data_IF_798727693481
#
_entry.id   IF_798727693481
#
_cell.length_a   1.000
_cell.length_b   1.000
_cell.length_c   1.000
_cell.angle_alpha   90.00
_cell.angle_beta   90.00
_cell.angle_gamma   90.00
#
_symmetry.space_group_name_H-M   'P 1'
#
loop_
_entity.id
_entity.type
_entity.pdbx_description
1 polymer ?
#
# COMPACT_ATOMS: atom_id res chain seq x y z
N UNK A 1 -15.07 -12.64 -5.83
CA UNK A 1 -13.37 -12.93 -6.42
C UNK A 1 -13.56 -14.29 -5.47
N UNK A 2 -13.02 -15.25 -6.57
CA UNK A 2 -13.24 -16.91 -5.77
C UNK A 2 -11.65 -16.84 -5.51
N UNK A 3 -11.30 -17.43 -4.25
CA UNK A 3 -9.85 -17.69 -3.50
C UNK A 3 -8.63 -18.25 -4.42
N UNK A 4 -9.43 -18.69 -5.64
CA UNK A 4 -8.30 -19.01 -6.87
C UNK A 4 -8.28 -17.78 -7.71
N UNK A 5 -8.91 -16.64 -7.72
CA UNK A 5 -8.57 -15.43 -8.20
C UNK A 5 -7.63 -14.66 -7.31
N UNK A 6 -7.76 -14.59 -6.47
CA UNK A 6 -7.21 -13.75 -5.55
C UNK A 6 -5.60 -14.47 -5.76
N UNK A 7 -5.43 -15.69 -5.56
CA UNK A 7 -4.09 -16.68 -5.61
C UNK A 7 -3.22 -16.35 -6.88
N UNK A 8 -4.05 -16.20 -8.04
CA UNK A 8 -3.13 -15.41 -9.70
C UNK A 8 -2.88 -13.75 -9.76
N UNK A 9 -3.93 -13.29 -8.93
CA UNK A 9 -3.44 -11.50 -8.89
C UNK A 9 -1.94 -11.32 -8.77
N UNK A 10 -1.29 -11.56 -7.18
CA UNK A 10 -0.04 -11.32 -7.37
C UNK A 10 1.13 -11.46 -7.91
N UNK A 11 1.26 -12.80 -8.32
CA UNK A 11 1.62 -13.40 -9.35
C UNK A 11 1.90 -12.95 -10.86
N UNK A 12 0.86 -12.75 -11.61
CA UNK A 12 0.72 -12.12 -12.85
C UNK A 12 0.86 -10.29 -12.72
N UNK A 13 0.96 -9.41 -11.60
CA UNK A 13 1.25 -8.14 -11.32
C UNK A 13 2.97 -8.16 -11.72
N UNK A 14 3.24 -9.17 -10.68
CA UNK A 14 4.86 -9.28 -10.55
C UNK A 14 5.49 -9.37 -11.72
N UNK A 15 4.94 -10.18 -13.06
CA UNK A 15 5.88 -10.08 -13.99
C UNK A 15 5.49 -9.19 -14.81
N UNK A 16 4.86 -8.56 -14.95
CA UNK A 16 4.47 -7.10 -15.72
C UNK A 16 6.25 -6.27 -15.47
N UNK A 17 6.58 -5.79 -16.57
CA UNK A 17 7.76 -4.85 -16.93
C UNK A 17 7.25 -3.56 -16.57
N UNK A 18 7.99 -2.20 -15.90
CA UNK A 18 7.56 -1.03 -15.82
C UNK A 18 8.85 -0.21 -15.71
N UNK A 19 8.79 1.29 -16.14
CA UNK A 19 10.00 2.16 -16.11
C UNK A 19 9.61 3.15 -15.20
N UNK A 20 10.32 4.09 -14.15
CA UNK A 20 9.86 5.31 -13.52
C UNK A 20 10.55 6.17 -13.82
N UNK A 21 10.26 7.26 -14.59
CA UNK A 21 10.38 8.92 -14.20
C UNK A 21 10.43 9.43 -12.95
N UNK A 22 11.53 10.46 -12.51
CA UNK A 22 11.62 11.06 -10.99
C UNK A 22 11.99 12.40 -11.00
N UNK A 23 11.46 13.29 -11.12
CA UNK A 23 11.37 14.42 -11.61
C UNK A 23 12.20 15.10 -9.74
N UNK A 24 13.51 16.13 -9.57
CA UNK A 24 13.90 15.91 -8.65
C UNK A 24 14.89 17.44 -8.71
N UNK A 25 14.87 17.89 -7.63
CA UNK A 25 15.97 19.48 -7.83
C UNK A 25 16.72 19.23 -6.12
N UNK A 26 17.36 20.26 -5.74
CA UNK A 26 18.38 20.37 -4.51
C UNK A 26 19.85 19.76 -5.00
N UNK A 27 19.81 19.24 -6.33
CA UNK A 27 21.44 18.74 -6.36
C UNK A 27 21.17 18.50 -8.08
N UNK A 28 22.54 18.64 -8.37
CA UNK A 28 23.12 18.47 -9.83
C UNK A 28 22.53 17.70 -10.57
N UNK A 29 22.73 17.47 -12.33
CA UNK A 29 22.39 15.90 -12.89
C UNK A 29 23.44 15.61 -12.42
N UNK A 30 24.89 15.81 -12.75
CA UNK A 30 26.26 15.28 -12.46
C UNK A 30 25.91 14.99 -10.91
N UNK A 31 25.88 15.33 -9.94
CA UNK A 31 25.87 14.95 -8.75
C UNK A 31 25.06 13.41 -8.41
N UNK A 32 23.92 13.58 -8.93
CA UNK A 32 22.38 12.76 -9.02
C UNK A 32 23.07 11.45 -9.93
N UNK A 33 23.73 11.39 -10.59
CA UNK A 33 24.53 10.46 -11.82
C UNK A 33 25.47 9.97 -10.79
N UNK A 34 26.21 10.67 -10.29
CA UNK A 34 27.74 9.67 -9.57
C UNK A 34 27.31 9.26 -7.85
N UNK A 35 25.84 9.31 -7.50
CA UNK A 35 25.60 9.16 -6.37
C UNK A 35 24.39 7.39 -7.05
N UNK A 36 23.93 7.47 -8.10
CA UNK A 36 23.51 6.51 -8.54
C UNK A 36 24.98 5.44 -9.06
N UNK A 37 25.17 6.11 -9.58
CA UNK A 37 26.83 5.23 -10.18
C UNK A 37 27.50 4.32 -9.07
N UNK A 38 28.04 5.55 -8.04
CA UNK A 38 28.19 4.91 -6.62
C UNK A 38 27.45 4.11 -6.12
N UNK A 39 26.57 3.36 -5.83
CA UNK A 39 25.19 2.89 -5.67
C UNK A 39 25.38 1.36 -6.48
N UNK A 40 25.86 1.94 -8.02
CA UNK A 40 25.25 0.42 -8.67
C UNK A 40 27.25 0.09 -8.78
N UNK A 41 28.04 0.46 -8.33
CA UNK A 41 29.40 0.17 -8.47
C UNK A 41 30.21 0.27 -9.54
N UNK A 42 29.45 1.85 -10.49
CA UNK A 42 29.55 1.86 -11.60
C UNK A 42 29.79 3.09 -12.19
N UNK A 43 30.53 3.81 -13.24
CA UNK A 43 30.98 5.19 -13.07
C UNK A 43 29.91 5.45 -14.43
N UNK A 44 29.20 6.91 -13.99
CA UNK A 44 28.32 7.81 -15.00
C UNK A 44 28.70 8.65 -16.24
N UNK A 45 28.58 8.29 -17.64
CA UNK A 45 29.16 8.59 -18.62
C UNK A 45 28.45 9.74 -19.04
N UNK A 46 28.84 11.51 -19.30
CA UNK A 46 28.27 11.93 -19.79
C UNK A 46 27.94 12.26 -21.34
N UNK A 47 27.30 12.24 -21.72
CA UNK A 47 26.99 11.84 -23.47
C UNK A 47 26.48 13.29 -24.31
N UNK A 48 26.21 13.80 -23.06
CA UNK A 48 25.69 15.02 -23.61
C UNK A 48 24.10 15.41 -24.54
N UNK A 49 24.13 16.47 -25.42
CA UNK A 49 22.57 15.96 -26.34
C UNK A 49 22.01 17.51 -25.67
N UNK A 50 20.64 17.58 -26.54
CA UNK A 50 19.44 18.66 -26.09
C UNK A 50 19.63 18.53 -24.54
N UNK A 51 19.65 17.37 -23.72
CA UNK A 51 18.85 17.26 -22.27
C UNK A 51 19.97 16.97 -20.98
N UNK A 52 21.48 17.28 -21.57
CA UNK A 52 22.10 17.17 -20.86
C UNK A 52 22.63 15.43 -20.44
N UNK A 53 22.34 14.54 -21.11
CA UNK A 53 21.75 12.89 -20.64
C UNK A 53 23.38 12.62 -20.14
N UNK A 54 23.07 12.09 -18.55
CA UNK A 54 24.35 10.99 -17.87
C UNK A 54 24.07 9.49 -18.33
N UNK A 55 24.27 8.82 -18.38
CA UNK A 55 23.96 7.60 -18.81
C UNK A 55 25.05 6.64 -17.69
N UNK A 56 24.30 5.76 -16.39
CA UNK A 56 24.79 5.15 -15.83
C UNK A 56 24.57 3.26 -16.06
N UNK A 57 25.54 2.88 -15.89
CA UNK A 57 25.11 1.03 -16.17
C UNK A 57 24.90 0.71 -14.90
N UNK A 58 23.68 -0.01 -15.04
CA UNK A 58 23.53 -0.99 -13.55
C UNK A 58 24.24 -2.18 -13.68
N UNK A 59 24.11 -3.33 -12.58
CA UNK A 59 24.54 -4.06 -12.48
C UNK A 59 24.70 -5.29 -13.32
N UNK A 60 23.57 -5.32 -14.23
CA UNK A 60 23.23 -5.69 -15.86
C UNK A 60 23.40 -5.37 -16.94
N UNK A 61 24.08 -4.30 -16.37
CA UNK A 61 24.49 -3.66 -17.71
C UNK A 61 23.34 -2.33 -18.64
N UNK A 62 22.23 -2.79 -17.62
CA UNK A 62 20.79 -1.98 -18.24
C UNK A 62 20.94 -0.16 -17.62
N UNK A 63 21.13 0.90 -18.52
CA UNK A 63 20.90 2.29 -18.73
C UNK A 63 20.17 2.81 -17.73
N UNK A 64 20.58 3.40 -16.81
CA UNK A 64 20.09 4.55 -15.81
C UNK A 64 20.30 6.10 -16.60
N UNK A 65 19.54 6.97 -16.52
CA UNK A 65 20.05 7.94 -16.83
C UNK A 65 19.35 9.27 -16.30
N UNK A 66 20.39 10.57 -16.02
CA UNK A 66 19.94 11.64 -16.10
C UNK A 66 19.89 13.07 -16.70
N UNK A 67 18.95 13.12 -16.96
CA UNK A 67 18.25 14.06 -18.08
C UNK A 67 17.69 15.06 -17.62
N UNK A 68 17.98 16.58 -18.19
CA UNK A 68 17.25 17.99 -18.06
C UNK A 68 15.78 17.71 -17.80
N UNK A 69 14.86 18.38 -17.14
CA UNK A 69 13.12 18.17 -18.35
C UNK A 69 13.36 19.99 -17.17
N UNK A 70 12.90 20.79 -18.45
CA UNK A 70 12.84 21.99 -18.60
C UNK A 70 11.29 22.50 -17.41
N UNK A 71 10.41 21.35 -17.46
CA UNK A 71 8.96 21.92 -16.52
C UNK A 71 9.61 22.47 -14.92
N UNK A 72 10.33 21.81 -14.64
CA UNK A 72 11.47 21.32 -13.20
C UNK A 72 11.53 22.77 -12.65
N UNK A 73 11.20 23.94 -11.64
CA UNK A 73 11.49 25.00 -11.10
C UNK A 73 12.26 24.46 -9.93
N UNK A 74 13.90 25.12 -10.22
CA UNK A 74 15.30 24.83 -9.27
C UNK A 74 14.69 25.65 -7.94
N UNK A 75 15.81 24.68 -7.21
CA UNK A 75 14.97 25.07 -5.79
C UNK A 75 16.99 24.81 -5.21
N UNK A 76 17.62 25.05 -4.61
CA UNK A 76 19.06 24.33 -3.88
C UNK A 76 19.04 25.08 -2.62
N UNK A 77 19.80 24.53 -1.32
CA UNK A 77 20.07 24.89 -0.22
C UNK A 77 20.94 26.11 -0.40
N UNK A 78 21.76 25.97 -0.62
CA UNK A 78 23.31 26.74 -1.18
C UNK A 78 23.53 27.28 -2.87
N UNK A 79 23.57 28.74 -2.47
CA UNK A 79 24.25 29.10 -3.68
C UNK A 79 23.06 29.76 -4.64
N UNK A 80 23.48 30.01 -6.14
CA UNK A 80 22.77 30.28 -7.20
C UNK A 80 21.80 29.07 -7.99
N UNK A 81 20.61 28.76 -7.98
CA UNK A 81 19.99 27.86 -8.63
C UNK A 81 19.62 27.91 -9.91
N UNK A 82 20.60 27.77 -10.58
CA UNK A 82 20.32 27.30 -12.17
C UNK A 82 20.61 26.21 -12.82
N UNK A 83 19.87 25.91 -14.49
CA UNK A 83 19.47 24.91 -14.82
C UNK A 83 20.10 23.23 -15.02
N UNK A 84 21.35 23.45 -13.79
CA UNK A 84 21.87 22.13 -13.78
C UNK A 84 20.90 21.49 -12.66
N UNK A 85 20.35 22.37 -11.53
CA UNK A 85 19.27 21.78 -10.83
C UNK A 85 18.11 21.44 -11.60
N UNK A 86 17.82 21.10 -12.81
CA UNK A 86 16.73 20.09 -13.14
C UNK A 86 17.05 18.78 -13.27
N UNK A 87 16.67 17.98 -12.45
CA UNK A 87 16.90 17.06 -12.51
C UNK A 87 15.73 15.60 -12.94
N UNK A 88 15.65 15.01 -14.12
CA UNK A 88 14.76 13.98 -13.98
C UNK A 88 15.90 12.14 -13.94
N UNK A 89 15.54 11.89 -13.15
CA UNK A 89 16.47 10.41 -13.32
C UNK A 89 15.12 9.20 -13.84
N UNK A 90 15.80 8.73 -15.03
CA UNK A 90 15.22 7.70 -15.70
C UNK A 90 15.67 6.89 -15.47
N UNK A 91 14.54 5.07 -15.19
CA UNK A 91 15.35 4.19 -15.02
C UNK A 91 14.94 3.38 -16.39
N UNK A 92 16.19 2.12 -16.55
CA UNK A 92 16.05 0.92 -17.38
C UNK A 92 14.33 0.53 -17.63
N UNK A 93 14.27 -0.55 -18.18
CA UNK A 93 12.99 -1.69 -18.68
C UNK A 93 13.43 -2.24 -17.06
N UNK A 94 12.31 -2.21 -16.01
CA UNK A 94 12.97 -2.41 -14.60
C UNK A 94 11.71 -3.99 -14.14
N UNK A 95 11.89 -4.67 -13.92
CA UNK A 95 11.14 -5.95 -13.16
C UNK A 95 10.70 -5.59 -11.73
N UNK A 96 9.46 -6.32 -11.57
CA UNK A 96 9.75 -6.23 -9.77
C UNK A 96 9.90 -6.57 -8.66
N UNK A 97 11.32 -7.39 -9.33
CA UNK A 97 12.70 -7.54 -8.25
C UNK A 97 13.53 -6.19 -8.17
N UNK A 98 13.73 -5.21 -9.45
CA UNK A 98 14.53 -4.06 -9.43
C UNK A 98 13.74 -3.05 -8.25
N UNK A 99 12.60 -3.05 -7.74
CA UNK A 99 11.95 -2.08 -7.07
C UNK A 99 12.65 -1.31 -5.69
N UNK A 100 13.76 -2.90 -4.35
CA UNK A 100 14.45 -2.27 -3.94
C UNK A 100 15.27 -1.32 -4.45
N UNK A 101 16.12 -1.10 -5.35
CA UNK A 101 17.28 -0.65 -5.71
C UNK A 101 16.59 0.72 -6.60
N UNK A 102 15.67 0.36 -6.63
CA UNK A 102 14.64 1.86 -6.80
C UNK A 102 14.47 2.32 -5.77
N UNK A 103 14.01 1.91 -4.66
CA UNK A 103 14.16 2.40 -3.61
C UNK A 103 15.43 3.10 -2.88
N UNK A 104 16.55 2.37 -2.89
CA UNK A 104 17.87 2.62 -2.07
C UNK A 104 18.37 3.98 -2.81
N UNK A 105 18.57 4.01 -4.18
CA UNK A 105 18.64 4.97 -5.54
C UNK A 105 17.70 6.25 -4.79
N UNK A 106 16.25 6.09 -4.23
CA UNK A 106 15.67 7.26 -3.80
C UNK A 106 15.95 7.71 -2.52
N UNK A 107 16.41 6.94 -1.68
CA UNK A 107 17.41 7.12 -0.48
C UNK A 107 18.35 7.75 -0.87
N UNK A 108 19.25 7.61 -1.45
CA UNK A 108 20.80 7.79 -1.57
C UNK A 108 20.80 9.49 -2.41
N UNK A 109 19.68 9.54 -3.18
CA UNK A 109 19.36 10.68 -3.67
C UNK A 109 19.19 11.84 -2.88
N UNK A 110 18.12 11.50 -1.67
CA UNK A 110 17.87 12.28 -0.61
C UNK A 110 18.63 12.83 0.64
N UNK A 111 19.87 11.88 0.78
CA UNK A 111 21.15 11.69 1.37
C UNK A 111 21.69 12.60 0.56
N UNK A 112 22.24 12.22 -0.24
CA UNK A 112 22.50 13.36 -1.48
C UNK A 112 22.41 15.05 -1.42
N UNK A 113 21.09 15.42 -0.83
CA UNK A 113 20.38 16.65 -0.14
C UNK A 113 19.28 17.38 -1.89
N UNK A 114 18.64 15.82 -2.69
CA UNK A 114 17.65 16.06 -3.55
C UNK A 114 16.53 16.53 -2.96
N UNK A 115 15.81 17.62 -3.21
CA UNK A 115 14.62 17.94 -3.25
C UNK A 115 13.79 17.60 -4.21
N UNK A 116 12.28 17.27 -3.35
CA UNK A 116 10.73 16.95 -4.41
C UNK A 116 10.04 18.50 -4.13
N UNK A 117 10.20 19.22 -4.69
CA UNK A 117 9.20 20.68 -4.77
C UNK A 117 7.67 20.45 -5.79
N UNK A 118 6.83 21.45 -5.62
CA UNK A 118 5.59 21.35 -6.05
C UNK A 118 5.46 21.15 -7.78
N UNK A 119 6.54 21.14 -8.41
CA UNK A 119 6.31 21.60 -10.19
C UNK A 119 7.07 19.77 -10.35
N UNK A 120 8.12 19.31 -9.55
CA UNK A 120 8.15 17.78 -9.65
C UNK A 120 7.51 16.58 -9.59
N UNK A 121 7.28 15.38 -10.65
CA UNK A 121 6.26 15.04 -11.00
C UNK A 121 7.07 13.56 -10.65
N UNK A 122 6.36 12.07 -10.69
CA UNK A 122 6.60 10.99 -10.62
C UNK A 122 5.94 10.29 -11.95
N UNK A 123 6.58 9.56 -13.07
CA UNK A 123 5.32 9.18 -13.98
C UNK A 123 6.34 8.11 -14.20
N UNK A 124 5.05 6.95 -14.03
CA UNK A 124 5.26 5.39 -14.13
C UNK A 124 4.61 4.82 -15.75
N UNK A 125 5.96 4.28 -16.22
CA UNK A 125 5.37 3.55 -17.49
C UNK A 125 5.07 2.35 -17.37
N UNK A 126 4.06 1.38 -17.65
CA UNK A 126 3.96 -0.08 -17.61
C UNK A 126 4.06 -0.68 -19.13
N UNK A 127 5.01 -1.79 -19.22
CA UNK A 127 4.80 -2.55 -20.51
C UNK A 127 3.02 -2.35 -21.40
N UNK A 128 2.77 -1.58 -22.34
CA UNK A 128 1.53 -2.15 -23.08
C UNK A 128 1.31 -3.06 -23.55
N UNK A 129 2.15 -3.81 -24.26
CA UNK A 129 2.54 -5.29 -25.19
C UNK A 129 1.51 -6.32 -24.87
N UNK A 130 1.02 -6.77 -23.65
CA UNK A 130 -0.25 -7.58 -22.94
C UNK A 130 -1.46 -6.58 -23.27
N UNK A 131 -1.88 -5.80 -23.36
CA UNK A 131 -2.83 -4.97 -23.55
C UNK A 131 -3.20 -4.83 -24.86
N UNK A 132 -5.01 -4.60 -25.16
CA UNK A 132 -5.12 -4.65 -26.44
C UNK A 132 -6.57 -3.46 -26.10
N UNK A 133 -7.31 -3.10 -27.21
CA UNK A 133 -8.29 -2.59 -27.29
C UNK A 133 -9.27 -2.63 -25.99
N UNK A 134 -9.74 -3.93 -25.42
CA UNK A 134 -10.51 -4.18 -24.23
C UNK A 134 -9.87 -3.95 -23.41
N UNK A 135 -8.72 -3.98 -23.24
CA UNK A 135 -7.78 -4.18 -21.68
C UNK A 135 -7.93 -2.49 -21.58
N UNK A 136 -7.12 -1.98 -22.91
CA UNK A 136 -7.47 -0.29 -22.91
C UNK A 136 -8.35 0.40 -22.42
N UNK A 137 -9.72 -0.18 -22.78
CA UNK A 137 -10.94 0.56 -22.21
C UNK A 137 -11.15 -0.11 -21.06
N UNK A 138 -10.74 -1.39 -20.49
CA UNK A 138 -11.05 -1.23 -18.81
C UNK A 138 -10.00 -0.69 -18.14
N UNK A 139 -8.88 -0.50 -18.10
CA UNK A 139 -7.78 0.64 -17.63
C UNK A 139 -8.32 1.91 -17.30
N UNK A 140 -8.56 2.76 -18.77
CA UNK A 140 -9.12 3.68 -18.87
C UNK A 140 -10.86 3.68 -18.14
N UNK A 141 -11.71 2.99 -18.06
CA UNK A 141 -12.68 2.64 -17.18
C UNK A 141 -12.23 2.99 -15.61
N UNK A 142 -11.61 1.74 -15.58
CA UNK A 142 -10.77 1.79 -13.48
C UNK A 142 -10.22 3.15 -13.29
N UNK A 143 -9.49 3.91 -13.57
CA UNK A 143 -9.17 5.22 -13.66
C UNK A 143 -10.07 6.39 -13.84
N UNK A 144 -11.18 6.41 -14.67
CA UNK A 144 -12.14 7.25 -14.53
C UNK A 144 -13.15 6.92 -13.28
N UNK A 145 -13.36 5.76 -13.28
CA UNK A 145 -14.12 5.48 -11.90
C UNK A 145 -13.38 5.95 -10.34
N UNK A 146 -12.14 5.74 -10.71
CA UNK A 146 -12.00 5.55 -9.37
C UNK A 146 -10.66 7.75 -8.86
N UNK A 147 -10.34 8.03 -9.94
CA UNK A 147 -9.54 9.02 -10.22
C UNK A 147 -9.47 10.60 -8.92
N UNK A 148 -10.55 10.64 -8.54
CA UNK A 148 -11.12 11.43 -7.86
C UNK A 148 -10.47 10.88 -6.30
N UNK A 149 -10.98 9.70 -6.02
CA UNK A 149 -10.22 9.63 -4.51
C UNK A 149 -8.73 8.89 -4.53
N UNK A 150 -8.39 8.81 -6.17
CA UNK A 150 -6.65 8.43 -5.90
C UNK A 150 -6.23 9.80 -5.74
N UNK A 151 -6.64 11.04 -6.37
CA UNK A 151 -5.87 12.51 -7.05
C UNK A 151 -5.92 13.25 -5.44
N UNK A 152 -7.27 12.55 -4.47
CA UNK A 152 -7.08 13.18 -3.36
C UNK A 152 -6.27 11.97 -1.81
N UNK A 153 -6.03 10.78 -2.22
CA UNK A 153 -5.32 9.71 -1.45
C UNK A 153 -3.64 10.29 -1.75
N UNK A 154 -3.34 10.83 -2.83
CA UNK A 154 -1.98 11.23 -3.56
C UNK A 154 -2.00 12.73 -3.01
N UNK A 155 -2.98 13.66 -2.55
CA UNK A 155 -2.78 14.93 -2.59
C UNK A 155 -2.08 15.51 -3.82
N UNK A 156 -2.43 15.18 -5.07
CA UNK A 156 -2.46 15.43 -6.02
C UNK A 156 -2.18 16.97 -6.51
N UNK A 157 -0.83 17.77 -6.30
CA UNK A 157 -1.19 18.63 -6.71
C UNK A 157 -1.89 20.15 -7.32
N UNK A 158 -2.71 20.92 -7.03
CA UNK A 158 -3.85 21.27 -8.06
C UNK A 158 -3.12 21.95 -9.49
N UNK A 159 -2.12 22.89 -9.19
CA UNK A 159 -1.59 23.16 -11.01
C UNK A 159 -0.67 22.08 -11.53
N UNK A 160 -0.36 20.71 -10.59
CA UNK A 160 -0.39 19.44 -11.79
C UNK A 160 -1.48 18.95 -12.70
N UNK A 161 -2.42 18.95 -11.46
CA UNK A 161 -3.96 18.62 -12.26
C UNK A 161 -4.42 19.26 -13.14
N UNK A 162 -4.49 20.56 -13.35
CA UNK A 162 -4.67 21.28 -14.34
C UNK A 162 -3.69 21.32 -15.74
N UNK A 163 -2.27 21.15 -15.22
CA UNK A 163 -1.40 21.33 -16.61
C UNK A 163 -1.31 20.02 -16.99
N UNK A 164 -0.32 19.14 -16.34
CA UNK A 164 0.33 18.08 -16.25
C UNK A 164 -0.47 16.44 -16.61
N UNK A 165 -1.48 16.55 -15.25
CA UNK A 165 -2.30 15.31 -14.90
C UNK A 165 -3.76 15.29 -15.59
N UNK A 166 -4.15 15.92 -15.79
CA UNK A 166 -5.86 16.02 -16.54
C UNK A 166 -6.61 14.74 -16.03
N UNK A 167 -7.96 14.75 -15.44
CA UNK A 167 -8.76 13.61 -15.04
C UNK A 167 -8.80 12.83 -16.91
N UNK A 168 -8.77 11.83 -16.42
CA UNK A 168 -9.34 11.09 -17.89
C UNK A 168 -10.48 11.85 -19.01
N UNK A 169 -9.92 12.28 -20.22
CA UNK A 169 -10.98 12.75 -21.01
C UNK A 169 -12.54 11.80 -20.93
N UNK A 170 -13.46 12.84 -21.02
CA UNK A 170 -14.76 12.31 -20.90
C UNK A 170 -15.49 12.42 -22.24
N UNK A 171 -15.29 12.65 -23.13
CA UNK A 171 -15.39 12.43 -24.57
C UNK A 171 -14.50 11.46 -25.07
N UNK A 172 -13.35 10.87 -24.93
CA UNK A 172 -12.40 9.95 -25.16
C UNK A 172 -13.51 8.33 -24.41
N UNK A 173 -13.42 8.84 -22.58
CA UNK A 173 -14.13 7.58 -22.31
C UNK A 173 -15.15 7.05 -23.14
N UNK A 174 -16.21 8.49 -23.25
CA UNK A 174 -17.63 8.11 -23.83
C UNK A 174 -17.13 7.13 -25.19
N UNK A 175 -16.19 7.40 -26.13
CA UNK A 175 -16.14 7.32 -27.38
C UNK A 175 -15.56 5.59 -27.23
N UNK A 176 -14.97 5.50 -26.16
CA UNK A 176 -14.39 4.13 -26.17
C UNK A 176 -15.34 3.10 -25.71
N UNK A 177 -16.50 3.65 -25.12
CA UNK A 177 -17.29 2.84 -24.20
C UNK A 177 -18.31 2.82 -25.46
N UNK A 178 -18.78 3.68 -26.11
CA UNK A 178 -19.63 3.31 -27.42
C UNK A 178 -19.57 2.83 -28.49
N UNK A 179 -18.12 3.59 -29.09
CA UNK A 179 -17.62 2.58 -30.06
C UNK A 179 -17.08 0.81 -29.79
N UNK A 180 -16.70 0.55 -28.53
CA UNK A 180 -16.03 -0.68 -28.03
C UNK A 180 -14.64 -0.89 -29.28
N UNK A 181 -13.42 -0.30 -29.69
CA UNK A 181 -12.55 -0.26 -30.48
C UNK A 181 -12.32 -1.95 -30.47
N UNK A 182 -11.62 -2.39 -31.42
CA UNK A 182 -11.52 -3.87 -31.50
C UNK A 182 -10.15 -3.77 -31.70
N UNK A 183 -9.45 -3.11 -32.02
CA UNK A 183 -7.82 -3.09 -32.61
C UNK A 183 -6.81 -1.73 -31.61
N UNK A 184 -5.86 -1.60 -31.79
CA UNK A 184 -5.33 -0.30 -31.72
C UNK A 184 -5.31 1.11 -32.32
N UNK A 185 -5.59 0.55 -33.66
CA UNK A 185 -5.56 1.82 -34.41
C UNK A 185 -6.93 2.66 -34.05
N UNK A 186 -8.07 2.00 -34.13
CA UNK A 186 -9.13 2.37 -33.66
C UNK A 186 -9.18 2.92 -32.04
N UNK A 187 -8.71 2.88 -31.60
CA UNK A 187 -8.01 3.13 -29.85
C UNK A 187 -7.30 4.38 -30.28
N UNK A 188 -6.57 4.57 -30.89
CA UNK A 188 -5.70 5.64 -31.52
C UNK A 188 -6.47 6.58 -32.34
N UNK A 189 -7.28 6.75 -32.71
CA UNK A 189 -8.39 7.41 -33.81
C UNK A 189 -9.14 7.78 -32.61
N UNK A 190 -9.80 6.83 -32.20
CA UNK A 190 -10.65 8.13 -30.69
C UNK A 190 -9.62 8.85 -29.67
N UNK A 191 -8.03 8.57 -29.24
CA UNK A 191 -7.45 9.12 -28.65
C UNK A 191 -7.48 10.66 -28.95
N UNK A 192 -7.27 10.72 -30.84
CA UNK A 192 -6.79 12.21 -30.98
C UNK A 192 -7.83 12.22 -32.04
N UNK A 193 -9.17 12.11 -31.52
CA UNK A 193 -10.19 12.93 -32.06
C UNK A 193 -10.13 12.32 -33.42
N UNK A 194 -10.03 11.60 -34.05
CA UNK A 194 -10.33 11.17 -35.38
C UNK A 194 -9.11 11.37 -36.38
N UNK A 195 -7.75 11.81 -35.98
CA UNK A 195 -6.79 12.08 -36.68
C UNK A 195 -5.23 11.34 -36.03
N UNK A 196 -4.92 10.38 -36.89
CA UNK A 196 -3.54 9.72 -36.10
C UNK A 196 -2.46 10.96 -36.02
N UNK A 197 -2.10 11.39 -34.22
CA UNK A 197 -0.85 12.41 -34.28
C UNK A 197 0.51 11.25 -33.47
N UNK A 198 0.26 10.08 -33.52
CA UNK A 198 1.10 8.90 -33.03
C UNK A 198 2.51 9.57 -33.11
N UNK A 199 3.22 10.73 -34.40
CA UNK A 199 4.80 10.94 -34.66
C UNK A 199 4.94 12.26 -34.15
N UNK A 200 3.52 12.43 -33.35
CA UNK A 200 3.77 13.85 -32.96
C UNK A 200 4.51 13.83 -31.29
N UNK A 201 5.93 13.81 -30.95
CA UNK A 201 6.49 13.77 -29.47
C UNK A 201 6.09 14.38 -28.59
N UNK A 202 5.35 16.08 -28.60
CA UNK A 202 4.46 16.06 -26.98
C UNK A 202 3.04 16.57 -28.18
N UNK A 203 2.24 15.91 -27.85
CA UNK A 203 1.03 16.19 -28.40
C UNK A 203 0.44 16.45 -27.32
N UNK A 204 -0.59 17.43 -26.90
CA UNK A 204 -1.30 17.85 -25.97
C UNK A 204 -1.80 16.72 -25.06
N UNK A 205 -2.63 15.71 -25.84
CA UNK A 205 -3.06 14.75 -25.61
C UNK A 205 -2.33 13.78 -24.24
N UNK A 206 -1.10 13.82 -24.54
CA UNK A 206 -0.43 13.68 -23.01
C UNK A 206 -0.74 14.00 -21.72
N UNK A 207 -1.31 15.24 -21.50
CA UNK A 207 -1.34 15.59 -20.11
C UNK A 207 -2.57 15.06 -19.42
N UNK A 208 -2.66 13.81 -19.40
CA UNK A 208 -4.16 13.35 -18.51
C UNK A 208 -3.13 12.56 -17.99
N UNK A 209 -3.94 12.20 -16.67
CA UNK A 209 -3.32 11.53 -15.64
C UNK A 209 -2.96 9.69 -15.79
N UNK A 210 -3.87 9.23 -16.69
CA UNK A 210 -3.72 8.24 -17.97
C UNK A 210 -3.45 8.74 -18.91
N UNK A 211 -2.06 8.80 -19.48
CA UNK A 211 -1.38 9.03 -20.56
C UNK A 211 -1.19 7.58 -21.58
N UNK A 212 -2.13 7.75 -22.63
CA UNK A 212 -2.35 6.74 -23.69
C UNK A 212 -1.50 6.72 -24.75
N UNK A 213 -0.98 8.71 -25.39
CA UNK A 213 0.24 8.66 -26.17
C UNK A 213 1.32 8.08 -26.21
N UNK A 214 1.26 7.60 -24.96
CA UNK A 214 3.12 7.08 -24.60
C UNK A 214 2.39 5.18 -25.14
N UNK A 215 1.43 4.70 -25.28
CA UNK A 215 1.06 3.42 -25.99
C UNK A 215 1.91 3.34 -27.06
N UNK A 216 1.34 4.32 -28.09
CA UNK A 216 1.43 4.70 -29.18
C UNK A 216 2.90 5.38 -29.74
N UNK A 217 3.81 5.90 -28.52
CA UNK A 217 5.29 6.34 -28.86
C UNK A 217 6.20 5.44 -28.36
N UNK A 218 6.34 4.95 -27.51
CA UNK A 218 6.83 4.21 -26.58
C UNK A 218 6.56 2.86 -26.25
N UNK A 219 5.32 2.63 -26.47
CA UNK A 219 4.60 1.20 -26.09
C UNK A 219 4.30 0.63 -24.76
N UNK A 220 4.22 2.08 -23.84
CA UNK A 220 4.23 1.95 -22.48
C UNK A 220 2.64 3.01 -22.38
N UNK A 221 1.86 2.10 -21.29
CA UNK A 221 1.32 3.02 -20.85
C UNK A 221 1.60 3.83 -19.15
N UNK A 222 1.32 4.98 -19.03
CA UNK A 222 2.39 5.94 -18.71
C UNK A 222 1.15 6.78 -17.61
N UNK A 223 1.44 6.53 -16.34
CA UNK A 223 0.70 6.79 -14.98
C UNK A 223 1.62 8.65 -14.99
N UNK A 224 0.71 9.48 -14.80
CA UNK A 224 1.34 10.59 -14.70
C UNK A 224 1.14 11.33 -13.10
N UNK A 225 0.32 11.27 -12.50
CA UNK A 225 -0.34 11.95 -11.47
C UNK A 225 0.29 12.06 -10.32
N UNK A 226 1.20 11.79 -9.67
CA UNK A 226 2.00 11.46 -8.85
C UNK A 226 3.00 12.83 -8.39
N UNK A 227 2.83 13.09 -7.45
CA UNK A 227 3.95 14.90 -6.87
C UNK A 227 4.66 14.02 -6.55
N UNK A 228 6.46 14.35 -7.05
CA UNK A 228 7.18 13.82 -7.21
C UNK A 228 7.49 13.72 -5.46
N UNK A 229 8.45 13.00 -5.03
CA UNK A 229 9.29 12.07 -3.37
C UNK A 229 10.22 11.62 -3.28
N UNK A 230 10.90 12.27 -2.47
CA UNK A 230 11.91 11.47 -2.07
C UNK A 230 12.18 10.44 -0.84
N UNK A 231 11.14 10.26 -0.57
CA UNK A 231 10.40 9.12 0.27
C UNK A 231 10.21 7.67 -0.47
N UNK A 232 11.34 6.85 -0.36
CA UNK A 232 11.17 5.66 -0.91
C UNK A 232 10.28 4.76 -0.77
N UNK A 233 9.46 4.81 0.92
CA UNK A 233 8.20 3.72 0.86
C UNK A 233 6.71 4.43 -0.46
N UNK A 234 6.90 5.56 -0.55
CA UNK A 234 5.62 6.28 -1.18
C UNK A 234 6.04 5.88 -2.62
N UNK A 235 7.34 5.97 -3.07
CA UNK A 235 7.75 5.53 -4.70
C UNK A 235 7.39 3.86 -5.15
N UNK A 236 7.59 3.11 -3.96
CA UNK A 236 7.19 1.80 -3.74
C UNK A 236 5.88 1.70 -3.86
N UNK A 237 4.98 2.60 -3.33
CA UNK A 237 3.73 2.09 -3.28
C UNK A 237 2.98 2.85 -4.53
N UNK A 238 3.54 3.82 -5.48
CA UNK A 238 2.71 4.68 -6.23
C UNK A 238 3.15 3.35 -7.24
N UNK A 239 4.47 1.99 -7.79
CA UNK A 239 4.89 1.65 -8.59
C UNK A 239 3.77 0.36 -8.25
N UNK A 240 3.74 -0.47 -6.93
CA UNK A 240 2.37 -1.01 -6.84
C UNK A 240 1.05 -0.65 -7.30
N UNK A 241 0.80 0.53 -6.84
CA UNK A 241 -0.89 0.87 -7.46
C UNK A 241 -0.27 0.72 -9.12
N UNK A 242 -0.07 1.06 -9.43
CA UNK A 242 0.34 1.24 -11.38
C UNK A 242 0.23 -0.02 -11.82
N UNK A 243 0.88 -1.14 -11.19
CA UNK A 243 1.16 -2.66 -11.82
C UNK A 243 -0.48 -3.24 -11.22
N UNK A 244 -0.89 -2.87 -10.07
CA UNK A 244 -1.98 -3.68 -9.73
C UNK A 244 -2.97 -3.12 -10.88
N UNK A 245 -3.37 -1.65 -10.95
CA UNK A 245 -4.15 -1.34 -12.06
C UNK A 245 -3.68 -1.85 -13.34
N UNK A 246 -3.27 -1.62 -13.67
CA UNK A 246 -2.52 -2.20 -14.95
C UNK A 246 -3.40 -4.01 -14.97
N UNK A 247 -2.10 -4.82 -14.39
CA UNK A 247 -2.70 -6.17 -14.45
C UNK A 247 -4.63 -6.56 -14.01
N UNK A 248 -5.15 -5.92 -12.71
CA UNK A 248 -6.37 -5.76 -13.37
C UNK A 248 -6.88 -5.32 -14.48
N UNK A 249 -6.48 -4.60 -15.10
CA UNK A 249 -7.51 -4.17 -16.18
C UNK A 249 -7.09 -5.51 -17.49
N UNK A 250 -6.19 -5.88 -17.26
CA UNK A 250 -5.90 -7.21 -17.92
C UNK A 250 -6.34 -8.26 -17.53
N UNK A 251 -7.02 -8.82 -16.64
CA UNK A 251 -7.87 -9.49 -16.31
C UNK A 251 -9.28 -9.88 -16.24
N UNK A 252 -9.93 -8.81 -15.92
CA UNK A 252 -10.94 -8.33 -15.75
C UNK A 252 -11.94 -8.30 -17.48
N UNK A 253 -12.94 -9.18 -17.69
CA UNK A 253 -13.97 -9.06 -18.96
C UNK A 253 -13.88 -7.66 -19.69
N UNK A 254 -14.84 -6.78 -18.35
CA UNK A 254 -15.15 -5.53 -18.03
C UNK A 254 -14.91 -4.66 -17.23
N UNK A 255 -14.63 -3.72 -17.17
CA UNK A 255 -14.81 -2.64 -16.04
C UNK A 255 -15.84 -1.24 -16.25
N UNK A 256 -16.29 -1.16 -15.14
CA UNK A 256 -17.62 0.05 -14.85
C UNK A 256 -16.46 1.22 -15.09
N UNK A 257 -17.54 2.65 -15.50
CA UNK A 257 -16.84 3.79 -15.33
C UNK A 257 -17.58 4.60 -14.26
N UNK A 258 -18.43 4.04 -13.85
CA UNK A 258 -19.19 4.76 -12.77
C UNK A 258 -17.95 5.19 -11.81
N UNK A 259 -18.40 6.48 -11.51
CA UNK A 259 -17.45 7.56 -10.40
C UNK A 259 -17.86 7.10 -9.44
N UNK A 260 -17.13 6.75 -8.38
CA UNK A 260 -17.13 6.26 -6.95
C UNK A 260 -17.23 7.35 -6.28
N UNK A 261 -18.37 7.09 -5.41
CA UNK A 261 -18.98 7.90 -4.95
C UNK A 261 -19.23 7.14 -2.91
N UNK A 262 -18.65 7.87 -1.91
CA UNK A 262 -18.10 6.83 -0.46
C UNK A 262 -18.66 8.04 0.48
N UNK A 263 -19.42 7.36 1.65
CA UNK A 263 -19.40 8.21 2.67
C UNK A 263 -18.07 8.09 3.70
N UNK A 264 -17.27 6.86 3.43
CA UNK A 264 -16.20 6.49 4.20
C UNK A 264 -15.02 6.21 2.78
N UNK A 265 -13.87 7.72 2.87
CA UNK A 265 -13.51 7.10 1.22
C UNK A 265 -12.06 6.38 1.74
N UNK A 266 -11.87 6.02 2.85
CA UNK A 266 -10.82 5.40 3.46
C UNK A 266 -11.22 3.32 3.41
N UNK A 267 -12.38 3.29 3.67
CA UNK A 267 -12.73 1.95 3.39
C UNK A 267 -12.93 1.98 2.08
N UNK A 268 -13.49 2.59 1.46
CA UNK A 268 -14.03 2.25 -0.20
C UNK A 268 -12.41 2.18 -1.15
N UNK A 269 -11.70 2.77 -0.53
CA UNK A 269 -10.36 2.85 -1.15
C UNK A 269 -9.57 1.84 -0.83
N UNK A 270 -9.51 1.53 0.71
CA UNK A 270 -9.00 0.27 1.48
C UNK A 270 -9.29 -1.06 0.26
N UNK A 271 -10.77 -1.23 0.16
CA UNK A 271 -11.13 -2.14 -0.15
C UNK A 271 -11.27 -2.65 -1.32
N UNK A 272 -10.82 -1.08 -2.32
CA UNK A 272 -10.32 -1.64 -3.64
C UNK A 272 -9.15 -1.96 -3.77
N UNK A 273 -8.33 -1.39 -3.08
CA UNK A 273 -6.45 -2.23 -2.95
C UNK A 273 -6.49 -3.51 -2.56
N UNK A 274 -7.38 -4.02 -1.58
CA UNK A 274 -7.34 -5.59 -1.86
C UNK A 274 -7.73 -6.04 -2.97
N UNK A 275 -9.06 -5.65 -3.44
CA UNK A 275 -9.37 -5.93 -5.00
C UNK A 275 -8.39 -6.36 -5.84
N UNK A 276 -7.51 -5.44 -5.60
CA UNK A 276 -6.22 -5.11 -7.19
C UNK A 276 -5.34 -6.08 -6.58
N UNK A 277 -5.84 -6.75 -5.30
CA UNK A 277 -4.65 -7.67 -5.06
C UNK A 277 -3.42 -7.12 -3.86
N UNK A 278 -3.52 -6.36 -3.81
CA UNK A 278 -2.40 -5.51 -2.60
C UNK A 278 -2.87 -6.00 -1.51
N UNK A 279 -2.65 -7.47 -1.26
CA UNK A 279 -3.21 -8.17 0.43
C UNK A 279 -1.94 -8.58 1.17
N UNK A 280 -1.88 -9.16 2.36
CA UNK A 280 -0.98 -9.58 3.03
C UNK A 280 0.18 -8.37 3.43
N UNK A 281 0.77 -8.76 4.42
CA UNK A 281 1.82 -7.83 4.73
C UNK A 281 3.14 -7.12 4.02
N UNK A 282 3.67 -7.92 2.89
CA UNK A 282 4.14 -7.38 1.94
C UNK A 282 3.43 -5.75 1.32
N UNK A 283 2.35 -5.69 1.24
CA UNK A 283 1.44 -4.24 0.94
C UNK A 283 1.23 -3.49 2.16
N UNK A 284 1.45 -4.41 3.34
CA UNK A 284 1.08 -3.08 4.57
C UNK A 284 1.73 -1.88 4.35
N UNK A 285 2.89 -1.55 3.78
CA UNK A 285 3.34 -0.19 4.01
C UNK A 285 2.94 0.47 2.70
N UNK A 286 2.52 -0.65 1.53
CA UNK A 286 1.47 0.92 0.49
C UNK A 286 0.49 0.80 0.86
N UNK A 287 -0.26 -0.17 0.96
CA UNK A 287 -1.84 0.28 1.85
C UNK A 287 -1.67 1.02 2.84
N UNK A 288 -0.68 1.68 3.29
CA UNK A 288 -0.34 2.60 4.72
C UNK A 288 -0.88 3.98 3.85
N UNK A 289 0.61 4.40 3.19
CA UNK A 289 0.71 5.48 2.35
C UNK A 289 -0.03 5.69 1.23
N UNK A 290 -0.89 4.74 0.64
CA UNK A 290 -1.76 5.33 -0.23
C UNK A 290 -3.42 5.67 0.59
N UNK A 291 -3.45 5.60 1.60
CA UNK A 291 -4.46 5.42 2.78
C UNK A 291 -4.14 6.67 3.95
N UNK A 292 -3.51 7.40 3.93
CA UNK A 292 -2.94 8.39 4.94
C UNK A 292 -3.55 9.67 4.85
N UNK A 293 -4.32 10.25 3.50
CA UNK A 293 -4.49 11.19 3.25
C UNK A 293 -6.02 11.30 2.88
N UNK A 294 -6.79 10.27 3.21
CA UNK A 294 -7.98 9.30 3.29
C UNK A 294 -9.23 9.79 4.60
N UNK A 295 -10.39 10.50 4.36
CA UNK A 295 -11.35 10.77 5.39
C UNK A 295 -11.60 9.31 6.01
N UNK A 296 -12.24 9.54 7.22
CA UNK A 296 -12.86 7.75 7.49
C UNK A 296 -12.07 6.93 8.40
N UNK A 297 -12.68 6.08 8.41
CA UNK A 297 -11.86 4.43 9.14
C UNK A 297 -11.77 3.81 7.91
N UNK A 298 -10.93 2.73 8.43
CA UNK A 298 -10.46 0.88 7.57
C UNK A 298 -11.61 -0.01 7.91
N UNK A 299 -12.16 0.37 9.20
CA UNK A 299 -12.62 -0.87 10.02
C UNK A 299 -14.16 -1.12 9.26
N UNK A 300 -15.13 0.06 8.86
CA UNK A 300 -16.41 0.35 8.64
C UNK A 300 -16.78 0.86 7.52
N UNK A 301 -17.48 0.75 6.93
CA UNK A 301 -18.76 1.11 5.58
C UNK A 301 -19.12 2.31 6.19
N UNK A 302 -19.87 2.61 6.97
CA UNK A 302 -20.71 3.27 7.33
C UNK A 302 -20.03 3.67 8.64
N UNK A 303 -19.65 5.08 8.70
CA UNK A 303 -18.79 6.04 9.87
C UNK A 303 -19.75 5.96 11.15
N UNK A 304 -21.14 5.96 10.95
CA UNK A 304 -22.41 5.76 12.22
C UNK A 304 -22.38 4.50 12.91
N UNK A 305 -22.16 3.32 12.12
CA UNK A 305 -21.82 1.81 12.43
C UNK A 305 -20.21 2.36 13.21
N UNK A 306 -19.30 3.03 12.88
CA UNK A 306 -18.43 3.34 13.73
C UNK A 306 -18.18 3.73 14.83
N UNK A 307 -19.16 4.70 14.64
CA UNK A 307 -19.85 5.86 16.16
C UNK A 307 -20.24 4.64 17.65
N UNK A 308 -21.57 3.98 16.90
CA UNK A 308 -22.05 3.54 17.61
C UNK A 308 -20.89 2.36 18.27
N UNK A 309 -20.57 1.14 17.59
CA UNK A 309 -19.28 0.61 18.25
C UNK A 309 -18.11 1.54 19.25
N UNK A 310 -18.13 2.74 18.87
CA UNK A 310 -17.23 3.36 20.00
C UNK A 310 -18.24 3.31 21.42
N UNK A 311 -19.38 4.09 21.17
CA UNK A 311 -20.52 4.30 22.24
C UNK A 311 -20.55 2.76 23.04
N UNK A 312 -20.81 1.86 21.81
CA UNK A 312 -20.93 0.25 22.90
C UNK A 312 -19.88 0.15 23.95
N UNK A 313 -18.62 0.25 23.21
CA UNK A 313 -17.05 -0.21 23.81
C UNK A 313 -16.99 0.67 25.46
N UNK A 314 -17.48 2.38 25.02
CA UNK A 314 -17.11 3.13 26.44
C UNK A 314 -18.55 2.50 26.87
N UNK A 315 -19.64 2.68 26.91
CA UNK A 315 -20.79 2.16 27.71
C UNK A 315 -20.50 0.80 28.36
N UNK A 316 -19.45 -0.40 27.74
CA UNK A 316 -18.94 -1.20 28.68
C UNK A 316 -18.17 -1.00 29.47
N UNK A 317 -17.41 -0.27 29.46
CA UNK A 317 -16.20 0.33 30.04
C UNK A 317 -16.75 0.76 31.02
N UNK A 318 -17.30 1.50 31.16
CA UNK A 318 -18.12 2.36 32.17
C UNK A 318 -18.99 1.41 33.15
N UNK A 319 -19.54 0.43 32.51
CA UNK A 319 -20.38 -0.56 33.25
C UNK A 319 -19.55 -1.71 34.36
N UNK A 320 -18.43 -1.85 33.38
CA UNK A 320 -16.98 -2.46 34.03
C UNK A 320 -16.54 -1.79 35.06
N UNK A 321 -16.07 -0.57 34.91
CA UNK A 321 -15.65 0.15 35.66
C UNK A 321 -16.46 0.42 37.22
N UNK A 322 -17.85 0.57 36.95
CA UNK A 322 -18.86 0.86 38.02
C UNK A 322 -19.02 -0.60 39.04
N UNK A 323 -19.33 -1.53 37.88
CA UNK A 323 -19.32 -2.92 38.99
C UNK A 323 -17.72 -3.13 39.82
N UNK A 324 -16.80 -2.90 39.29
CA UNK A 324 -15.21 -2.46 40.35
C UNK A 324 -15.52 -1.66 41.44
N UNK A 325 -16.15 -0.77 40.97
CA UNK A 325 -16.15 -0.28 42.14
C UNK A 325 -17.39 -0.57 43.40
N UNK A 326 -18.72 -0.89 42.74
CA UNK A 326 -19.24 -0.95 44.04
C UNK A 326 -18.71 -2.83 44.27
N UNK A 327 -18.22 -3.51 43.76
CA UNK A 327 -17.07 -5.09 44.22
C UNK A 327 -16.34 -4.26 45.24
N UNK A 328 -15.55 -3.29 45.01
CA UNK A 328 -14.60 -2.42 46.15
C UNK A 328 -15.54 -2.03 47.56
N UNK A 329 -16.69 -1.14 47.49
CA UNK A 329 -17.27 -0.69 48.45
C UNK A 329 -17.78 -1.43 49.18
N UNK A 330 -18.69 -2.90 48.83
CA UNK A 330 -19.35 -3.99 49.65
C UNK A 330 -18.00 -4.79 49.74
N UNK A 331 -16.67 -4.36 49.77
CA UNK A 331 -15.41 -5.10 50.66
C UNK A 331 -14.93 -4.26 51.82
N UNK A 332 -15.20 -3.30 51.44
CA UNK A 332 -14.96 -2.37 52.86
C UNK A 332 -15.97 -2.38 53.68
N UNK A 333 -17.05 -2.58 53.40
CA UNK A 333 -18.13 -2.37 54.49
C UNK A 333 -18.64 -3.74 55.29
N UNK A 334 -17.80 -5.17 55.25
CA UNK A 334 -17.88 -5.74 56.18
C UNK A 334 -16.57 -6.02 57.11
N UNK A 335 -17.41 -5.55 58.58
CA UNK A 335 -17.04 -5.47 59.83
C UNK A 335 -17.27 -7.17 60.52
N UNK A 336 -15.70 -7.37 61.33
CA UNK A 336 -14.93 -8.67 61.34
C UNK A 336 -15.57 -9.23 62.75
N UNK A 337 -16.98 -9.82 62.74
CA UNK A 337 -17.26 -10.39 63.36
C UNK A 337 -18.41 -11.66 63.60
N UNK A 338 -18.29 -12.97 63.44
CA UNK A 338 -18.42 -13.58 64.44
C UNK A 338 -18.84 -15.20 62.95
N UNK A 339 -18.43 -16.11 63.62
CA UNK A 339 -18.32 -17.25 63.20
C UNK A 339 -19.55 -18.42 63.03
N UNK A 340 -19.32 -19.18 62.38
CA UNK A 340 -20.45 -20.18 61.66
C UNK A 340 -21.87 -20.40 61.92
N UNK A 341 -22.11 -20.98 60.67
CA UNK A 341 -22.89 -21.58 60.03
C UNK A 341 -22.98 -22.42 58.81
N UNK A 342 -22.07 -23.47 58.90
CA UNK A 342 -22.70 -24.47 57.38
C UNK A 342 -23.86 -25.24 56.58
N UNK A 343 -24.36 -24.31 55.58
CA UNK A 343 -25.11 -25.18 55.26
C UNK A 343 -25.24 -24.85 53.23
N UNK A 344 -24.86 -25.41 52.54
CA UNK A 344 -25.09 -25.91 51.50
C UNK A 344 -25.71 -25.12 50.31
N UNK A 345 -24.71 -24.63 49.24
CA UNK A 345 -24.65 -25.07 47.75
C UNK A 345 -23.97 -24.82 47.34
N UNK A 346 -23.08 -25.44 47.02
CA UNK A 346 -22.10 -26.07 46.06
C UNK A 346 -22.34 -25.56 45.35
N UNK A 347 -21.88 -24.63 44.18
CA UNK A 347 -22.00 -24.32 42.57
C UNK A 347 -20.55 -24.80 42.81
N UNK A 348 -20.93 -25.91 41.66
CA UNK A 348 -19.14 -26.39 40.80
C UNK A 348 -18.64 -25.49 40.36
N UNK A 349 -17.73 -24.67 41.39
CA UNK A 349 -16.60 -24.33 40.58
C UNK A 349 -15.62 -25.05 39.75
N UNK A 350 -16.07 -25.15 38.36
CA UNK A 350 -15.93 -25.55 37.11
C UNK A 350 -14.21 -25.25 37.14
N UNK A 351 -13.01 -26.42 37.39
CA UNK A 351 -11.98 -26.30 37.19
C UNK A 351 -11.55 -25.93 36.27
N UNK A 352 -11.54 -24.87 35.60
CA UNK A 352 -10.33 -24.67 34.31
C UNK A 352 -9.36 -23.78 34.70
N UNK A 353 -8.22 -24.35 33.62
CA UNK A 353 -6.76 -23.51 33.36
C UNK A 353 -7.36 -22.16 32.53
N UNK A 354 -6.16 -21.70 33.10
CA UNK A 354 -5.77 -20.12 32.20
C UNK A 354 -4.56 -20.76 31.45
N UNK A 355 -4.83 -20.10 29.91
CA UNK A 355 -3.80 -20.45 28.87
C UNK A 355 -3.74 -18.77 28.26
N UNK A 356 -2.23 -18.54 28.48
CA UNK A 356 -1.95 -17.48 28.09
C UNK A 356 -1.36 -17.43 26.13
N UNK A 357 -2.52 -16.49 25.63
CA UNK A 357 -2.53 -16.50 24.12
C UNK A 357 -1.25 -15.39 23.88
N UNK A 358 -0.19 -15.55 23.08
CA UNK A 358 0.74 -14.14 22.29
C UNK A 358 0.70 -14.24 20.54
N UNK A 359 0.34 -15.29 20.23
CA UNK A 359 0.45 -16.23 18.39
C UNK A 359 -1.09 -15.97 18.15
N UNK A 360 -1.46 -16.93 17.08
CA UNK A 360 -2.47 -16.83 16.62
C UNK A 360 -3.86 -17.55 17.03
N UNK A 361 -3.46 -17.79 18.64
CA UNK A 361 -4.67 -17.79 19.48
C UNK A 361 -4.96 -16.57 20.14
N UNK A 362 -4.67 -15.86 19.83
CA UNK A 362 -5.27 -14.19 19.97
C UNK A 362 -6.65 -14.03 19.29
N UNK A 363 -6.14 -15.02 17.89
CA UNK A 363 -7.85 -14.58 17.55
C UNK A 363 -9.60 -16.01 17.84
N UNK A 364 -10.31 -14.88 18.61
CA UNK A 364 -11.20 -15.04 18.58
C UNK A 364 -12.18 -16.59 17.82
N UNK A 365 -12.02 -16.20 16.51
CA UNK A 365 -12.16 -17.10 15.39
C UNK A 365 -11.74 -18.16 15.33
N UNK A 366 -10.62 -18.32 15.62
CA UNK A 366 -9.49 -19.42 15.59
C UNK A 366 -9.50 -20.19 16.98
N UNK A 367 -9.56 -20.04 18.26
CA UNK A 367 -10.01 -20.36 19.51
C UNK A 367 -11.09 -21.10 19.15
N UNK A 368 -12.23 -20.02 18.97
CA UNK A 368 -13.52 -20.83 18.73
C UNK A 368 -13.67 -22.44 17.87
N UNK A 369 -12.70 -22.49 16.51
CA UNK A 369 -12.89 -23.83 16.05
C UNK A 369 -11.82 -24.53 16.73
N UNK A 370 -10.74 -24.25 17.64
CA UNK A 370 -9.57 -25.17 17.89
C UNK A 370 -10.26 -25.62 19.55
N UNK A 371 -11.34 -24.59 20.53
CA UNK A 371 -11.15 -24.74 21.52
C UNK A 371 -12.24 -24.38 21.52
N UNK A 372 -13.72 -24.74 21.46
CA UNK A 372 -14.90 -24.37 21.49
C UNK A 372 -15.70 -24.17 22.86
N UNK A 373 -15.38 -25.01 23.95
CA UNK A 373 -15.65 -24.40 25.39
C UNK A 373 -14.41 -22.93 25.65
N UNK A 374 -13.11 -22.90 25.21
CA UNK A 374 -12.89 -21.63 26.07
C UNK A 374 -13.71 -20.27 25.82
N UNK A 375 -13.05 -19.90 27.08
CA UNK A 375 -13.92 -18.67 27.44
C UNK A 375 -12.64 -17.57 27.67
N UNK A 376 -12.85 -16.10 27.07
CA UNK A 376 -11.78 -15.04 27.27
C UNK A 376 -12.16 -14.59 29.01
N UNK A 377 -10.63 -14.32 29.11
CA UNK A 377 -10.74 -14.33 30.89
C UNK A 377 -10.59 -12.78 30.91
N UNK A 378 -9.42 -12.19 29.83
CA UNK A 378 -9.33 -10.81 29.63
C UNK A 378 -7.89 -10.62 28.90
N UNK A 379 -7.63 -9.35 28.50
CA UNK A 379 -6.30 -8.71 28.33
C UNK A 379 -5.31 -8.21 28.82
N UNK A 380 -3.88 -8.99 28.76
CA UNK A 380 -2.90 -9.00 29.80
C UNK A 380 -1.50 -8.42 29.50
N UNK A 381 -0.53 -7.65 29.72
CA UNK A 381 0.67 -7.64 29.52
C UNK A 381 1.78 -8.30 30.05
N UNK A 382 2.90 -9.67 29.16
CA UNK A 382 3.86 -10.28 29.71
C UNK A 382 4.42 -9.32 29.90
N UNK A 383 4.94 -9.04 31.51
CA UNK A 383 5.90 -7.95 31.41
C UNK A 383 7.75 -8.79 31.42
N UNK A 384 8.80 -7.95 30.91
CA UNK A 384 10.13 -8.85 30.76
C UNK A 384 9.94 -10.02 29.87
N UNK A 385 9.59 -9.71 28.74
CA UNK A 385 9.40 -11.06 27.50
C UNK A 385 9.33 -10.00 26.42
N UNK A 386 9.91 -10.33 25.09
CA UNK A 386 10.08 -10.25 23.64
C UNK A 386 8.83 -11.01 22.96
N UNK A 387 8.54 -10.66 21.97
CA UNK A 387 7.94 -11.24 20.73
C UNK A 387 8.41 -11.50 19.82
N UNK A 388 9.12 -12.72 19.43
CA UNK A 388 10.02 -13.14 18.22
C UNK A 388 9.44 -13.73 17.24
N UNK A 389 10.01 -13.60 16.03
CA UNK A 389 9.44 -15.17 14.94
C UNK A 389 10.50 -15.46 14.57
N UNK A 390 10.45 -17.06 14.92
CA UNK A 390 11.79 -18.07 14.44
C UNK A 390 11.11 -18.85 13.66
N UNK A 391 12.26 -19.79 12.60
CA UNK A 391 12.17 -20.53 11.08
C UNK A 391 12.22 -19.87 9.96
N UNK A 392 11.83 -20.79 8.89
CA UNK A 392 12.09 -20.16 8.04
C UNK A 392 10.98 -19.03 7.05
N UNK A 393 11.59 -18.39 6.43
CA UNK A 393 10.21 -17.25 6.11
C UNK A 393 9.18 -17.98 5.86
N UNK A 394 8.97 -18.82 5.15
CA UNK A 394 7.93 -19.89 4.94
C UNK A 394 6.87 -20.17 5.83
N UNK A 395 7.79 -20.85 6.94
CA UNK A 395 7.29 -21.11 7.95
C UNK A 395 7.71 -20.53 10.00
N UNK A 396 7.32 -19.37 9.93
CA UNK A 396 7.83 -19.18 11.03
C UNK A 396 6.67 -18.77 12.06
N UNK A 397 7.40 -19.48 13.47
CA UNK A 397 6.04 -19.46 14.01
C UNK A 397 6.33 -18.28 15.63
N UNK A 398 5.31 -17.51 15.88
CA UNK A 398 5.66 -16.60 16.87
C UNK A 398 6.08 -17.48 18.48
N UNK A 399 7.41 -16.69 18.78
CA UNK A 399 7.70 -17.60 20.14
C UNK A 399 7.98 -15.67 21.53
N UNK A 400 7.80 -16.40 22.65
CA UNK A 400 8.35 -15.45 23.37
C UNK A 400 9.85 -15.57 23.93
N UNK A 401 10.72 -14.99 24.47
CA UNK A 401 12.03 -14.62 24.82
C UNK A 401 12.25 -13.95 26.21
N UNK A 402 12.39 -14.02 27.30
CA UNK A 402 12.88 -13.17 28.03
C UNK A 402 13.84 -11.89 27.97
N UNK A 403 12.59 -10.85 28.19
CA UNK A 403 13.82 -9.40 27.67
C UNK A 403 13.43 -8.48 29.13
N UNK A 404 14.05 -8.30 30.28
CA UNK A 404 14.10 -7.35 30.76
C UNK A 404 13.39 -5.87 30.41
N UNK A 405 12.51 -5.29 30.67
CA UNK A 405 11.67 -3.79 30.35
C UNK A 405 11.14 -4.36 28.93
N UNK A 406 10.81 -5.13 28.49
CA UNK A 406 9.69 -5.35 27.31
C UNK A 406 8.61 -5.36 27.62
N UNK A 407 7.84 -5.50 27.31
CA UNK A 407 6.27 -6.86 27.18
C UNK A 407 5.33 -6.93 25.78
N UNK A 408 5.01 -8.08 25.83
CA UNK A 408 4.17 -8.48 25.21
C UNK A 408 2.34 -8.76 25.19
N UNK A 409 1.34 -8.34 24.65
CA UNK A 409 -0.02 -8.19 25.19
C UNK A 409 -0.28 -9.20 24.70
N UNK A 410 -0.91 -10.15 25.62
CA UNK A 410 -1.43 -11.49 25.27
C UNK A 410 -3.30 -11.57 26.01
N UNK A 411 -4.10 -12.80 25.64
CA UNK A 411 -4.85 -12.59 25.84
C UNK A 411 -5.10 -14.04 26.95
N UNK A 412 -6.05 -14.14 28.05
CA UNK A 412 -6.02 -14.81 28.78
C UNK A 412 -7.30 -15.51 28.50
N UNK A 413 -6.83 -17.05 28.19
CA UNK A 413 -8.24 -17.61 28.22
C UNK A 413 -8.74 -18.68 29.26
N UNK A 414 -9.70 -18.82 29.78
CA UNK A 414 -10.01 -20.29 30.61
C UNK A 414 -10.36 -21.06 29.83
N UNK A 415 -10.00 -22.42 29.77
CA UNK A 415 -9.88 -23.82 28.79
C UNK A 415 -9.75 -24.80 30.10
N UNK A 416 -10.84 -25.79 29.23
CA UNK A 416 -11.03 -27.03 30.31
C UNK A 416 -10.09 -28.35 29.62
N UNK A 417 -9.86 -29.19 30.28
CA UNK A 417 -9.11 -29.96 30.13
C UNK A 417 -9.32 -30.83 28.22
N UNK A 418 -10.57 -31.00 27.54
CA UNK A 418 -10.57 -31.15 26.12
C UNK A 418 -9.75 -30.01 25.28
N UNK A 419 -9.96 -28.69 25.36
CA UNK A 419 -9.45 -27.84 25.08
C UNK A 419 -7.85 -27.79 25.18
N UNK A 420 -7.06 -28.48 26.25
CA UNK A 420 -6.10 -28.17 25.89
C UNK A 420 -5.34 -29.11 25.33
N UNK A 421 -6.04 -30.36 25.14
CA UNK A 421 -5.63 -31.77 24.55
C UNK A 421 -5.42 -31.57 23.14
N UNK A 422 -6.65 -30.10 22.26
CA UNK A 422 -6.61 -29.52 21.43
C UNK A 422 -5.41 -28.81 20.64
N UNK A 423 -5.20 -27.76 21.95
CA UNK A 423 -3.83 -27.10 22.02
C UNK A 423 -2.82 -27.65 21.59
N UNK A 424 -2.78 -28.58 22.79
CA UNK A 424 -0.95 -29.47 22.27
C UNK A 424 -1.07 -29.95 21.18
N UNK A 425 -1.89 -30.87 20.90
CA UNK A 425 -2.32 -31.10 19.44
C UNK A 425 -1.52 -30.33 17.69
N UNK A 426 -1.96 -29.12 17.95
CA UNK A 426 -1.97 -27.67 17.65
C UNK A 426 -0.86 -27.53 17.54
N UNK A 427 0.08 -27.35 18.99
CA UNK A 427 1.24 -26.63 18.74
C UNK A 427 2.50 -27.78 18.66
N UNK A 428 1.89 -29.04 18.19
CA UNK A 428 2.61 -30.01 18.29
C UNK A 428 3.42 -31.14 19.72
N UNK A 429 2.93 -30.28 20.92
CA UNK A 429 3.41 -31.01 22.05
C UNK A 429 3.49 -32.76 22.14
N UNK A 430 3.86 -33.53 22.87
CA UNK A 430 5.30 -33.17 23.05
C UNK A 430 6.82 -33.18 22.37
N UNK A 431 6.24 -32.87 20.96
CA UNK A 431 7.18 -33.43 19.69
C UNK A 431 7.87 -32.36 19.72
N UNK A 432 7.88 -30.75 19.73
CA UNK A 432 8.22 -29.80 18.99
C UNK A 432 9.42 -29.18 20.38
#
# INVERSE_FOLDING_TARGET
>A
MTKQQENEQVPGMREQRFGIEIELTGLTRRAAADIIGDYMGTTPVYIGGFYYVYEIPDREGRQWRVVLDNSIKVECKSGIANDEYKVEVVSPICRYPDIPDIQEIVRQLRHGGAIANKSCGIHIHVNATPHNARTLRNITNIMASKEDLIYKALQVEVARKHQYCRPVDETFLDEMNRKKPRNMDEVSLIWYGGRSRRSKHYDKTRYHCLNLHSVFQKGTIEFRLFNSTTHAGKVKAYIHLCLAISYQALIQKCASRRKTTSTNEKYTFRTWLLRLGLIGEEFANTRKHLLEHLDGCIAWKDPAQAERQKERLRARREMEENANQEGKENLEGRDVSNPMTKTGMEEKMEEGKLYVAYGSNLSLTQMRRRCPTARVVGLAELMDYELLFRGRRENAFATIEPKQGSCVPVMIWKIQGDDELALDRYEGYPHL
#
